data_IF_464487184471
#
_entry.id   IF_464487184471
#
_cell.length_a   1.000
_cell.length_b   1.000
_cell.length_c   1.000
_cell.angle_alpha   90.00
_cell.angle_beta   90.00
_cell.angle_gamma   90.00
#
_symmetry.space_group_name_H-M   'P 1'
#
loop_
_entity.id
_entity.type
_entity.pdbx_description
1 polymer ?
#
# COMPACT_ATOMS: atom_id res chain seq x y z
N UNK A 1 -3.09 -18.39 28.94
CA UNK A 1 -4.12 -18.85 27.51
C UNK A 1 -3.21 -18.65 26.32
N UNK A 2 -3.30 -19.88 25.22
CA UNK A 2 -3.04 -19.65 23.82
C UNK A 2 -3.20 -18.34 22.90
N UNK A 3 -2.53 -17.68 21.98
CA UNK A 3 -2.81 -17.05 21.78
C UNK A 3 -4.30 -17.92 20.34
N UNK A 4 -5.00 -18.02 20.31
CA UNK A 4 -5.02 -18.61 19.20
C UNK A 4 -4.90 -17.57 17.83
N UNK A 5 -4.36 -18.02 16.70
CA UNK A 5 -3.61 -17.65 15.66
C UNK A 5 -4.94 -17.46 14.71
N UNK A 6 -5.46 -16.21 14.62
CA UNK A 6 -6.69 -16.20 13.73
C UNK A 6 -6.75 -15.86 12.84
N UNK A 7 -5.62 -15.92 11.64
CA UNK A 7 -4.98 -15.99 10.13
C UNK A 7 -3.91 -16.71 10.22
N UNK A 8 -3.32 -17.97 9.39
CA UNK A 8 -2.88 -18.10 8.82
C UNK A 8 -1.88 -17.29 7.56
N UNK A 9 -0.52 -17.55 7.65
CA UNK A 9 0.38 -16.76 6.63
C UNK A 9 0.21 -16.66 5.00
N UNK A 10 -0.63 -17.29 4.75
CA UNK A 10 -1.00 -17.13 3.25
C UNK A 10 -2.09 -16.34 3.46
N UNK A 11 -3.50 -16.52 4.48
CA UNK A 11 -4.30 -15.75 4.85
C UNK A 11 -3.92 -14.23 4.26
N UNK A 12 -2.94 -13.69 5.52
CA UNK A 12 -2.06 -12.73 5.49
C UNK A 12 -1.60 -12.18 3.93
N UNK A 13 -0.85 -13.09 3.40
CA UNK A 13 -0.32 -12.72 2.38
C UNK A 13 -1.49 -12.37 1.29
N UNK A 14 -2.66 -13.30 0.79
CA UNK A 14 -3.69 -12.65 0.37
C UNK A 14 -4.25 -11.91 0.26
N UNK A 15 -4.16 -10.66 1.25
CA UNK A 15 -5.01 -9.87 1.54
C UNK A 15 -3.86 -8.78 1.78
N UNK A 16 -2.88 -8.55 1.29
CA UNK A 16 -1.75 -8.24 1.66
C UNK A 16 -0.22 -7.52 0.53
N UNK A 17 -0.42 -8.79 -0.08
CA UNK A 17 0.44 -9.10 -1.24
C UNK A 17 0.16 -7.88 -2.52
N UNK A 18 0.83 -7.45 -3.32
CA UNK A 18 1.19 -6.44 -4.45
C UNK A 18 0.06 -7.15 -5.67
N UNK A 19 -0.11 -6.55 -5.85
CA UNK A 19 -1.47 -7.05 -7.09
C UNK A 19 -0.23 -7.37 -8.31
N UNK A 20 -0.37 -8.45 -9.23
CA UNK A 20 0.80 -8.93 -10.29
C UNK A 20 -0.84 -9.39 -12.06
N UNK A 21 -2.21 -9.38 -11.41
CA UNK A 21 -2.78 -9.32 -12.45
C UNK A 21 -2.61 -8.27 -13.12
N UNK A 22 -2.92 -7.84 -14.34
CA UNK A 22 -3.25 -6.89 -15.46
C UNK A 22 -4.34 -5.97 -14.99
N UNK A 23 -5.49 -6.79 -14.61
CA UNK A 23 -6.54 -6.26 -13.93
C UNK A 23 -6.66 -5.49 -12.70
N UNK A 24 -6.08 -5.92 -12.14
CA UNK A 24 -5.72 -5.28 -10.51
C UNK A 24 -4.92 -4.37 -10.40
N UNK A 25 -3.82 -4.46 -11.23
CA UNK A 25 -2.91 -3.14 -11.91
C UNK A 25 -3.89 -2.41 -12.39
N UNK A 26 -4.78 -1.93 -13.53
CA UNK A 26 -5.14 -1.46 -14.14
C UNK A 26 -6.14 -0.70 -13.11
N UNK A 27 -6.89 -1.45 -12.59
CA UNK A 27 -8.33 -0.90 -11.13
C UNK A 27 -7.22 0.18 -10.03
N UNK A 28 -5.86 -0.13 -10.00
CA UNK A 28 -5.13 0.38 -9.11
C UNK A 28 -4.00 0.84 -8.60
N UNK A 29 -3.39 0.84 -9.85
CA UNK A 29 -2.11 1.42 -9.78
C UNK A 29 -1.79 2.16 -10.71
N UNK A 30 -3.52 2.75 -11.76
CA UNK A 30 -2.92 3.85 -12.84
C UNK A 30 -3.05 4.95 -11.98
N UNK A 31 -2.12 5.97 -12.24
CA UNK A 31 -1.49 7.35 -11.82
C UNK A 31 -2.32 8.24 -12.34
N UNK A 32 -2.95 9.26 -12.02
CA UNK A 32 -4.23 10.26 -12.57
C UNK A 32 -2.72 11.44 -12.71
N UNK A 33 -3.38 12.58 -13.43
CA UNK A 33 -2.66 13.92 -13.73
C UNK A 33 -2.00 14.21 -12.61
N UNK A 34 -2.95 14.28 -11.49
CA UNK A 34 -2.31 15.18 -10.16
C UNK A 34 -1.53 14.35 -9.37
N UNK A 35 -1.55 12.70 -9.58
CA UNK A 35 0.00 12.05 -9.32
C UNK A 35 1.03 12.26 -10.04
N UNK A 36 0.97 12.58 -11.38
CA UNK A 36 2.31 12.65 -12.22
C UNK A 36 2.70 14.42 -11.93
N UNK A 37 2.04 15.25 -11.58
CA UNK A 37 1.91 16.60 -11.07
C UNK A 37 3.33 16.63 -9.68
N UNK A 38 2.33 15.49 -8.88
CA UNK A 38 3.36 14.99 -7.31
C UNK A 38 4.67 14.70 -7.84
N UNK A 39 4.60 13.47 -8.78
CA UNK A 39 5.98 12.51 -9.10
C UNK A 39 6.69 13.46 -9.48
N UNK A 40 6.17 14.61 -10.66
CA UNK A 40 7.21 14.88 -11.04
C UNK A 40 8.27 16.11 -10.36
N UNK A 41 7.74 16.29 -9.16
CA UNK A 41 8.32 17.24 -8.25
C UNK A 41 9.66 16.72 -7.38
N UNK A 42 9.78 15.56 -7.79
CA UNK A 42 10.84 14.13 -7.42
C UNK A 42 12.40 14.35 -8.41
N UNK A 43 13.42 14.65 -7.67
CA UNK A 43 14.42 14.62 -8.36
C UNK A 43 14.68 13.47 -8.95
N UNK A 44 15.64 12.90 -9.87
CA UNK A 44 16.12 11.78 -10.42
C UNK A 44 14.79 10.70 -10.63
N UNK A 45 15.62 9.99 -11.34
CA UNK A 45 14.47 8.66 -12.12
C UNK A 45 13.87 7.89 -10.90
N UNK A 46 15.07 7.18 -9.73
CA UNK A 46 14.53 6.60 -9.02
C UNK A 46 13.89 6.92 -7.68
N UNK A 47 13.94 7.91 -7.55
CA UNK A 47 12.84 9.08 -6.76
C UNK A 47 11.60 8.99 -7.47
N UNK A 48 11.49 9.61 -8.26
CA UNK A 48 9.70 9.17 -8.93
C UNK A 48 9.42 8.00 -9.02
N UNK A 49 10.30 6.83 -9.63
CA UNK A 49 9.79 5.61 -9.99
C UNK A 49 9.11 5.24 -8.11
N UNK A 50 10.18 5.34 -6.89
CA UNK A 50 9.83 5.08 -5.92
C UNK A 50 8.88 5.45 -5.20
N UNK A 51 8.91 6.77 -5.05
CA UNK A 51 7.44 8.14 -5.41
C UNK A 51 5.98 7.08 -5.61
N UNK A 52 6.11 7.02 -6.64
CA UNK A 52 4.75 6.01 -7.52
C UNK A 52 4.52 5.15 -6.81
N UNK A 53 5.38 4.00 -6.16
CA UNK A 53 5.71 2.59 -6.02
C UNK A 53 4.82 3.13 -4.93
N UNK A 54 5.72 3.83 -3.81
CA UNK A 54 4.75 4.00 -2.29
C UNK A 54 3.13 4.38 -2.55
N UNK A 55 2.86 5.42 -3.29
CA UNK A 55 1.52 5.64 -3.56
C UNK A 55 0.65 4.61 -3.91
N UNK A 56 1.36 3.59 -4.88
CA UNK A 56 0.19 2.34 -5.28
C UNK A 56 0.09 1.81 -4.31
N UNK A 57 1.51 1.20 -3.39
CA UNK A 57 0.84 0.41 -2.18
C UNK A 57 -0.02 0.91 -1.55
N UNK A 58 0.60 1.98 -1.18
CA UNK A 58 -0.55 3.56 -0.09
C UNK A 58 -1.89 2.77 -0.16
N UNK A 59 -2.33 2.82 -1.59
CA UNK A 59 -3.72 2.92 -2.17
C UNK A 59 -4.17 1.63 -2.37
N UNK A 60 -3.10 0.49 -2.92
CA UNK A 60 -4.17 -0.84 -2.61
C UNK A 60 -2.56 -2.02 -2.68
N UNK A 61 -2.22 -2.60 -1.53
CA UNK A 61 -3.11 -2.88 -0.76
C UNK A 61 -3.37 -2.39 0.55
N UNK A 62 -3.08 -1.37 0.54
CA UNK A 62 -3.41 -0.20 1.57
C UNK A 62 -2.88 -0.42 2.96
N UNK A 63 -1.02 -0.13 2.90
CA UNK A 63 0.05 -0.42 3.74
C UNK A 63 0.99 0.10 3.35
N UNK A 64 2.17 0.19 4.25
CA UNK A 64 3.22 0.84 3.97
C UNK A 64 4.17 -0.68 3.05
N UNK A 65 5.16 0.15 2.13
CA UNK A 65 5.63 -0.88 1.50
C UNK A 65 7.14 -1.13 2.45
N UNK A 66 7.29 -2.51 2.71
CA UNK A 66 8.46 -2.72 3.68
C UNK A 66 9.97 -2.70 3.19
N UNK A 67 10.96 -2.30 4.08
CA UNK A 67 12.22 -1.96 3.70
C UNK A 67 12.54 -3.57 2.82
N UNK A 68 13.57 -3.34 1.83
CA UNK A 68 13.73 -4.45 1.27
C UNK A 68 12.70 -5.40 0.22
N UNK A 69 11.61 -5.14 0.35
CA UNK A 69 10.69 -5.74 -0.47
C UNK A 69 10.83 -5.97 -1.86
N UNK A 70 10.77 -7.43 -1.90
CA UNK A 70 10.85 -7.89 -3.42
C UNK A 70 9.67 -7.43 -4.03
N UNK A 71 9.82 -6.38 -5.41
CA UNK A 71 8.75 -5.79 -6.19
C UNK A 71 8.66 -6.97 -7.15
N UNK A 72 7.08 -7.56 -7.60
CA UNK A 72 7.31 -8.15 -9.19
C UNK A 72 7.38 -7.24 -10.33
N UNK A 73 7.94 -8.63 -11.32
CA UNK A 73 8.35 -7.73 -12.37
C UNK A 73 6.77 -6.90 -13.07
N UNK A 74 5.64 -7.71 -12.70
CA UNK A 74 4.49 -7.01 -13.50
C UNK A 74 3.89 -5.58 -13.09
N UNK A 75 4.40 -5.21 -11.71
CA UNK A 75 4.44 -3.98 -10.96
C UNK A 75 4.94 -2.99 -11.82
N UNK A 76 6.31 -3.32 -11.66
CA UNK A 76 7.64 -2.89 -12.19
C UNK A 76 7.55 -1.71 -13.25
N UNK A 77 7.07 -2.98 -14.40
CA UNK A 77 6.71 -2.55 -15.77
C UNK A 77 5.28 -1.88 -15.84
N UNK A 78 4.67 -1.77 -15.29
CA UNK A 78 3.41 -1.15 -15.26
C UNK A 78 3.68 0.22 -14.69
N UNK A 79 4.27 0.60 -13.87
CA UNK A 79 4.57 1.92 -13.16
C UNK A 79 5.43 2.21 -13.98
N UNK A 80 6.25 1.45 -14.57
CA UNK A 80 7.74 2.00 -15.73
C UNK A 80 6.87 2.51 -16.36
N UNK A 81 6.36 1.90 -17.51
CA UNK A 81 5.57 2.73 -18.43
C UNK A 81 4.79 3.74 -18.31
N UNK A 82 3.98 3.89 -17.60
CA UNK A 82 3.40 5.40 -17.52
C UNK A 82 4.24 6.48 -16.53
N UNK A 83 5.41 5.99 -16.87
CA UNK A 83 6.52 6.77 -15.92
C UNK A 83 7.47 7.32 -17.01
N UNK A 84 7.77 6.42 -18.22
CA UNK A 84 8.80 6.35 -19.10
C UNK A 84 10.05 5.91 -18.56
N UNK A 85 10.11 5.32 -17.66
CA UNK A 85 10.94 4.55 -16.93
C UNK A 85 11.25 2.89 -16.78
N UNK A 86 12.88 2.55 -16.74
CA UNK A 86 12.52 1.27 -16.85
C UNK A 86 12.96 0.40 -15.18
N UNK A 87 13.28 -0.49 -15.40
CA UNK A 87 13.23 -1.26 -13.84
C UNK A 87 14.72 -0.74 -13.23
N UNK A 88 15.72 -0.89 -13.83
CA UNK A 88 17.03 -0.01 -13.53
C UNK A 88 16.66 1.10 -12.60
N UNK A 89 15.95 1.83 -13.51
CA UNK A 89 15.54 3.17 -12.69
C UNK A 89 14.99 2.92 -11.00
N UNK A 90 14.58 2.10 -10.73
CA UNK A 90 14.35 1.49 -9.55
C UNK A 90 15.22 1.13 -8.33
N UNK A 91 16.51 0.36 -8.50
CA UNK A 91 17.63 -0.15 -8.00
C UNK A 91 17.68 0.49 -6.68
N UNK A 92 18.46 1.73 -6.94
CA UNK A 92 18.82 2.94 -6.39
C UNK A 92 18.16 3.38 -5.20
N UNK A 93 16.58 3.30 -5.69
CA UNK A 93 15.45 3.90 -4.31
C UNK A 93 15.56 2.38 -3.59
N UNK A 94 15.90 1.06 -3.75
CA UNK A 94 15.59 0.46 -2.44
C UNK A 94 16.61 0.65 -1.79
N UNK A 95 17.91 0.92 -1.73
CA UNK A 95 19.18 1.36 -0.50
C UNK A 95 19.11 2.28 0.46
N UNK A 96 17.99 3.71 0.11
CA UNK A 96 17.81 4.69 1.20
C UNK A 96 16.62 4.91 1.86
N UNK A 97 17.05 4.23 3.00
CA UNK A 97 15.95 4.29 3.74
C UNK A 97 15.45 5.76 4.17
N UNK A 98 16.72 6.50 4.62
CA UNK A 98 15.74 8.53 4.51
C UNK A 98 14.64 8.47 4.02
N UNK A 99 15.17 8.52 2.46
CA UNK A 99 13.85 8.93 1.48
C UNK A 99 12.98 8.41 1.53
N UNK A 100 12.68 7.19 1.67
CA UNK A 100 11.99 6.24 1.73
C UNK A 100 10.82 6.97 2.76
N UNK A 101 11.28 7.58 3.83
CA UNK A 101 10.68 7.79 4.77
C UNK A 101 9.83 9.33 4.54
N UNK A 102 10.87 9.46 3.96
CA UNK A 102 10.21 11.55 3.63
C UNK A 102 9.13 11.20 2.62
N UNK A 103 9.36 10.10 1.56
CA UNK A 103 8.37 9.94 0.64
C UNK A 103 7.05 9.54 1.38
N UNK A 104 6.82 8.73 2.48
CA UNK A 104 5.61 8.39 3.25
C UNK A 104 5.26 9.29 3.54
N UNK A 105 5.80 10.34 4.71
CA UNK A 105 5.68 11.41 5.22
C UNK A 105 4.97 12.30 4.33
N UNK A 106 5.33 12.83 3.24
CA UNK A 106 5.14 13.78 1.79
C UNK A 106 3.40 12.98 1.60
N UNK A 107 3.57 11.85 1.41
CA UNK A 107 2.60 10.84 0.60
C UNK A 107 0.89 10.90 1.73
N UNK A 108 1.55 10.83 3.00
CA UNK A 108 0.43 10.57 3.88
C UNK A 108 -0.55 12.25 4.00
N UNK A 109 0.62 13.47 3.99
CA UNK A 109 -0.38 14.97 4.22
C UNK A 109 -0.50 15.06 2.76
N UNK A 110 -0.20 14.72 1.35
CA UNK A 110 -0.88 15.14 0.06
C UNK A 110 -1.66 14.28 -0.25
N UNK A 111 -2.01 13.40 0.50
CA UNK A 111 -3.54 11.99 0.10
C UNK A 111 -4.45 11.85 1.49
N UNK A 112 -3.77 12.45 2.65
CA UNK A 112 -4.52 12.42 3.70
C UNK A 112 -4.70 10.87 4.68
N UNK A 113 -3.49 9.95 3.84
CA UNK A 113 -3.44 8.96 4.58
C UNK A 113 -2.89 8.51 5.87
N UNK A 114 -3.63 8.39 6.97
CA UNK A 114 -3.72 8.15 8.18
C UNK A 114 -3.03 7.14 8.79
N UNK A 115 -2.00 6.97 9.99
CA UNK A 115 -1.55 6.22 10.84
C UNK A 115 -2.56 5.18 11.56
N UNK A 116 -2.38 3.83 11.42
CA UNK A 116 -2.85 2.70 12.41
C UNK A 116 -2.60 2.76 13.92
N UNK A 117 -2.79 4.60 14.54
CA UNK A 117 -2.82 4.77 15.93
C UNK A 117 -3.45 5.77 16.36
N UNK A 118 -4.02 6.10 17.49
CA UNK A 118 -4.86 6.81 18.30
C UNK A 118 -6.28 6.44 17.79
N UNK A 119 -7.06 7.74 17.52
CA UNK A 119 -8.17 7.49 17.31
C UNK A 119 -8.42 7.27 16.49
N UNK A 120 -7.58 6.85 15.21
CA UNK A 120 -7.77 5.51 13.90
C UNK A 120 -8.02 4.37 14.29
N UNK A 121 -7.12 3.72 15.15
CA UNK A 121 -6.87 2.64 15.82
C UNK A 121 -8.67 2.40 16.32
N UNK A 122 -8.65 3.21 17.37
CA UNK A 122 -9.85 3.00 18.20
C UNK A 122 -11.57 2.57 17.00
N UNK A 123 -11.48 3.68 16.50
CA UNK A 123 -12.72 3.95 15.34
C UNK A 123 -12.63 2.26 14.44
N UNK A 124 -11.56 2.14 13.89
CA UNK A 124 -11.00 0.79 13.26
C UNK A 124 -11.79 -0.28 14.40
N UNK A 125 -11.29 -0.02 15.79
CA UNK A 125 -11.48 -1.34 16.52
C UNK A 125 -13.17 -1.45 17.09
N UNK A 126 -13.65 -0.14 16.88
CA UNK A 126 -15.41 -0.38 17.29
C UNK A 126 -15.54 -0.63 15.97
N UNK A 127 -15.37 -0.28 14.54
CA UNK A 127 -16.09 -1.08 13.68
C UNK A 127 -16.08 -2.35 13.71
N UNK A 128 -14.77 -2.89 13.97
CA UNK A 128 -14.76 -4.35 13.71
C UNK A 128 -15.40 -5.20 14.68
N UNK A 129 -15.81 -4.68 15.92
CA UNK A 129 -16.84 -5.12 17.00
C UNK A 129 -17.98 -5.41 16.39
N UNK A 130 -18.49 -4.20 15.55
CA UNK A 130 -19.81 -4.30 15.08
C UNK A 130 -20.21 -5.17 13.68
N UNK A 131 -18.54 -5.27 12.92
CA UNK A 131 -18.72 -6.28 11.83
C UNK A 131 -18.36 -7.74 12.36
N UNK A 132 -17.92 -8.04 13.38
CA UNK A 132 -17.77 -9.53 14.00
C UNK A 132 -18.71 -10.55 14.19
N UNK A 133 -20.02 -10.16 14.41
CA UNK A 133 -21.39 -10.37 14.63
C UNK A 133 -21.60 -11.20 13.15
N UNK A 134 -20.94 -10.40 12.04
CA UNK A 134 -22.13 -10.19 10.93
C UNK A 134 -20.90 -11.35 10.19
N UNK A 135 -19.84 -11.78 10.26
CA UNK A 135 -18.80 -11.79 9.70
C UNK A 135 -18.95 -13.86 9.79
N UNK A 136 -18.88 -14.18 8.63
CA UNK A 136 -18.82 -15.79 8.46
C UNK A 136 -17.72 -16.70 8.69
N UNK A 137 -16.45 -15.96 8.50
CA UNK A 137 -15.01 -16.27 9.47
C UNK A 137 -14.10 -15.29 9.25
N UNK A 138 -12.82 -16.09 10.12
CA UNK A 138 -11.87 -14.63 10.97
C UNK A 138 -11.30 -14.45 8.86
N UNK A 139 -11.30 -14.48 8.47
CA UNK A 139 -11.01 -14.14 7.03
C UNK A 139 -11.62 -13.50 5.97
N UNK A 140 -13.26 -13.71 6.69
CA UNK A 140 -14.00 -12.70 5.70
C UNK A 140 -14.05 -11.63 6.95
N UNK A 141 -14.32 -11.46 8.21
CA UNK A 141 -14.09 -9.79 8.96
C UNK A 141 -12.41 -9.75 8.44
N UNK A 142 -11.06 -9.98 8.34
CA UNK A 142 -10.46 -9.70 7.84
C UNK A 142 -9.78 -9.17 6.75
N UNK A 143 -10.55 -9.79 5.48
CA UNK A 143 -11.10 -9.15 4.20
C UNK A 143 -11.87 -7.69 4.43
N UNK A 144 -12.77 -7.75 5.02
CA UNK A 144 -13.84 -6.50 5.28
C UNK A 144 -12.90 -5.97 6.17
N UNK A 145 -12.18 -5.78 7.10
CA UNK A 145 -11.08 -4.65 7.95
C UNK A 145 -10.05 -4.25 7.07
N UNK A 146 -9.23 -5.02 5.87
CA UNK A 146 -8.27 -4.51 5.01
C UNK A 146 -9.61 -3.46 4.23
N UNK A 147 -10.28 -3.74 4.00
CA UNK A 147 -11.01 -2.61 2.68
C UNK A 147 -11.49 -1.63 3.82
N UNK A 148 -12.18 -1.19 5.12
CA UNK A 148 -12.08 -0.46 5.56
C UNK A 148 -11.31 0.30 5.96
N UNK A 149 -10.04 -0.28 6.40
CA UNK A 149 -8.52 0.57 6.42
C UNK A 149 -8.26 1.48 4.75
N UNK A 150 -8.77 0.54 4.10
CA UNK A 150 -8.38 1.72 2.68
C UNK A 150 -9.15 2.83 2.56
N UNK A 151 -10.38 2.05 3.04
CA UNK A 151 -11.93 3.27 2.85
C UNK A 151 -11.93 4.26 3.54
N UNK A 152 -11.22 4.12 4.34
CA UNK A 152 -11.02 5.60 5.64
C UNK A 152 -9.16 5.87 5.32
N UNK A 153 -8.69 5.39 4.42
CA UNK A 153 -6.97 5.47 4.29
C UNK A 153 -6.14 5.50 5.31
N UNK A 154 -6.67 4.43 6.71
CA UNK A 154 -5.95 3.90 7.02
C UNK A 154 -4.86 3.20 6.67
N UNK A 155 -3.15 3.25 6.96
CA UNK A 155 -2.54 2.70 6.23
C UNK A 155 -2.12 1.92 7.43
N UNK A 156 -2.05 -0.33 6.81
CA UNK A 156 -1.91 -0.80 7.58
C UNK A 156 -0.01 -0.96 7.86
#
# INVERSE_FOLDING_TARGET
MPRRVTLTDRQKDALLRLPTSQTDLLKHYTLSDEDFGHIRLRRRAHNRFGFALQLCVLRYPGRVLAPGELIPAEVIEFIGAQLGLGADDLVDYAAREETRHEHLAELRGLYGFRTFSGRGASELKEWLFREAEMAVSNEDIARRFVAECRRTRTVL
#
